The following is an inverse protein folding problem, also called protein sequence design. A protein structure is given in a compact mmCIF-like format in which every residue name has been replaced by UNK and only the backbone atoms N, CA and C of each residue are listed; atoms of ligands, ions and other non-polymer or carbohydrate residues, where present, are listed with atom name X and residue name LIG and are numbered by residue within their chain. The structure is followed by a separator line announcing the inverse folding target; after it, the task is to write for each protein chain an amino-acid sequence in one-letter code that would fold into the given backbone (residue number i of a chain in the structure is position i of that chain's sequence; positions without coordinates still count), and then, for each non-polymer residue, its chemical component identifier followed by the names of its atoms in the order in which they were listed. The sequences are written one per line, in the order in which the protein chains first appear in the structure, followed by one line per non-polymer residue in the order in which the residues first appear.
data_IF_905681114353
#
_entry.id   IF_905681114353
#
_cell.length_a   1.000
_cell.length_b   1.000
_cell.length_c   1.000
_cell.angle_alpha   90.00
_cell.angle_beta   90.00
_cell.angle_gamma   90.00
#
_symmetry.space_group_name_H-M   'P 1'
#
loop_
_entity.id
_entity.type
_entity.pdbx_description
1 polymer ?
#
# COMPACT_ATOMS: atom_id res chain seq x y z
N UNK A 1 -11.57 -25.39 14.40
CA UNK A 1 -11.56 -25.92 12.51
C UNK A 1 -11.23 -25.01 11.21
N UNK A 2 -11.43 -23.78 11.83
CA UNK A 2 -11.03 -22.59 10.53
C UNK A 2 -9.30 -22.41 10.67
N UNK A 3 -8.53 -22.38 11.71
CA UNK A 3 -7.21 -22.39 11.93
C UNK A 3 -6.64 -23.21 10.77
N UNK A 4 -7.05 -24.26 10.45
CA UNK A 4 -6.71 -26.07 9.85
C UNK A 4 -7.09 -25.54 8.34
N UNK A 5 -7.86 -25.16 8.23
CA UNK A 5 -8.41 -24.46 6.98
C UNK A 5 -7.87 -23.27 6.43
N UNK A 6 -7.56 -22.02 7.07
CA UNK A 6 -7.10 -21.33 7.18
C UNK A 6 -5.31 -21.51 6.52
N UNK A 7 -4.36 -21.74 7.48
CA UNK A 7 -3.56 -22.50 7.07
C UNK A 7 -3.19 -23.27 5.84
N UNK A 8 -4.34 -24.23 5.57
CA UNK A 8 -4.63 -24.85 4.12
C UNK A 8 -4.91 -23.93 3.27
N UNK A 9 -5.38 -23.09 3.36
CA UNK A 9 -5.83 -21.64 2.16
C UNK A 9 -4.59 -21.06 2.20
N UNK A 10 -4.21 -20.60 3.49
CA UNK A 10 -2.78 -19.88 2.77
C UNK A 10 -1.44 -20.93 2.21
N UNK A 11 -2.07 -22.19 2.54
CA UNK A 11 -0.70 -23.18 1.90
C UNK A 11 -1.20 -23.24 1.00
N UNK A 12 -2.20 -23.43 -0.01
CA UNK A 12 -2.67 -23.53 -1.18
C UNK A 12 -2.31 -22.14 -1.81
N UNK A 13 -2.69 -20.82 -1.56
CA UNK A 13 -2.83 -19.63 -2.56
C UNK A 13 -1.03 -19.31 -1.87
N UNK A 14 -0.43 -19.75 -1.00
CA UNK A 14 0.67 -19.87 -0.85
C UNK A 14 1.70 -20.18 -2.15
N UNK A 15 1.15 -21.51 -2.47
CA UNK A 15 1.79 -22.07 -3.55
C UNK A 15 1.38 -21.77 -4.85
N UNK A 16 0.19 -20.94 -5.28
CA UNK A 16 0.05 -20.40 -6.22
C UNK A 16 1.02 -19.15 -6.88
N UNK A 17 1.10 -18.12 -5.66
CA UNK A 17 1.44 -16.87 -5.65
C UNK A 17 3.56 -17.23 -5.65
N UNK A 18 3.74 -18.19 -5.48
CA UNK A 18 5.57 -18.70 -5.75
C UNK A 18 6.48 -19.20 -6.88
N UNK A 19 5.53 -18.70 -8.06
CA UNK A 19 6.15 -19.71 -9.68
C UNK A 19 6.98 -18.67 -9.82
N UNK A 20 7.18 -17.08 -9.88
CA UNK A 20 7.79 -16.56 -10.11
C UNK A 20 9.36 -16.35 -9.86
N UNK A 21 10.30 -15.77 -10.35
CA UNK A 21 11.63 -15.47 -10.12
C UNK A 21 11.96 -14.12 -10.66
N UNK A 22 12.80 -13.54 -10.00
CA UNK A 22 13.32 -12.10 -10.33
C UNK A 22 15.35 -12.74 -10.45
N UNK A 23 15.44 -12.27 -11.55
CA UNK A 23 16.73 -12.61 -12.35
C UNK A 23 17.67 -11.22 -11.94
N UNK A 24 18.33 -10.70 -11.35
CA UNK A 24 18.90 -9.31 -11.52
C UNK A 24 20.38 -9.34 -12.02
N UNK A 25 20.55 -8.07 -12.07
CA UNK A 25 22.12 -7.59 -12.86
C UNK A 25 22.64 -8.60 -13.47
N UNK A 26 21.63 -9.18 -14.55
CA UNK A 26 22.56 -9.85 -15.56
C UNK A 26 23.31 -8.88 -16.25
N UNK A 27 24.45 -8.88 -16.76
CA UNK A 27 25.15 -8.50 -17.51
C UNK A 27 25.09 -8.37 -18.86
N UNK A 28 24.79 -7.40 -19.64
CA UNK A 28 24.48 -7.24 -20.96
C UNK A 28 25.46 -8.14 -22.22
N UNK A 29 26.46 -8.51 -21.90
CA UNK A 29 26.98 -9.47 -22.80
C UNK A 29 26.68 -11.32 -22.55
N UNK A 30 25.80 -11.31 -21.78
CA UNK A 30 25.30 -12.53 -21.48
C UNK A 30 23.70 -12.50 -22.01
N UNK A 31 23.65 -11.33 -22.64
CA UNK A 31 21.80 -10.97 -23.51
C UNK A 31 22.06 -11.84 -24.78
N UNK A 32 21.45 -12.99 -24.51
CA UNK A 32 21.21 -13.44 -26.08
C UNK A 32 19.90 -12.54 -27.35
N UNK A 33 19.72 -12.98 -28.30
CA UNK A 33 18.65 -12.55 -29.13
C UNK A 33 17.47 -12.78 -28.29
N UNK A 34 17.50 -14.35 -27.74
CA UNK A 34 16.24 -14.71 -27.10
C UNK A 34 15.75 -14.50 -25.66
N UNK A 35 14.97 -14.29 -24.69
CA UNK A 35 15.49 -14.72 -23.78
C UNK A 35 15.57 -16.06 -22.87
N UNK A 36 14.95 -16.98 -23.37
CA UNK A 36 14.75 -18.22 -23.16
C UNK A 36 15.94 -18.91 -23.21
N UNK A 37 16.92 -18.33 -24.13
CA UNK A 37 18.27 -18.43 -24.47
C UNK A 37 19.32 -18.29 -23.13
N UNK A 38 19.08 -17.15 -22.98
CA UNK A 38 19.54 -16.48 -21.46
C UNK A 38 19.65 -17.23 -20.41
N UNK A 39 18.39 -17.83 -20.28
CA UNK A 39 17.64 -17.99 -19.06
C UNK A 39 18.27 -19.66 -19.28
N UNK A 40 18.87 -20.37 -20.15
CA UNK A 40 19.57 -21.48 -20.03
C UNK A 40 20.87 -21.58 -20.07
N UNK A 41 21.33 -20.47 -20.42
CA UNK A 41 22.60 -20.41 -19.90
C UNK A 41 22.68 -19.75 -18.29
N UNK A 42 22.05 -18.95 -17.88
CA UNK A 42 21.83 -19.08 -16.53
C UNK A 42 21.25 -20.56 -15.87
N UNK A 43 20.94 -21.30 -15.83
CA UNK A 43 20.80 -22.21 -15.68
C UNK A 43 21.80 -23.63 -16.00
N UNK A 44 22.78 -23.32 -16.59
CA UNK A 44 23.83 -23.97 -16.90
C UNK A 44 25.15 -23.41 -16.22
N UNK A 45 24.93 -22.20 -16.00
CA UNK A 45 25.88 -21.45 -14.97
C UNK A 45 25.41 -21.78 -13.50
N UNK A 46 24.59 -22.31 -13.04
CA UNK A 46 24.17 -22.47 -11.89
C UNK A 46 24.64 -23.92 -11.59
N UNK A 47 24.87 -24.77 -12.49
CA UNK A 47 24.92 -26.24 -12.45
C UNK A 47 23.86 -26.97 -12.05
N UNK A 48 22.81 -26.51 -12.76
CA UNK A 48 21.33 -27.62 -12.43
C UNK A 48 21.19 -28.41 -13.37
N UNK A 49 20.85 -29.85 -12.90
CA UNK A 49 21.20 -30.91 -13.94
C UNK A 49 19.33 -31.02 -14.17
N UNK A 50 19.48 -30.55 -15.78
CA UNK A 50 18.44 -30.90 -16.81
C UNK A 50 17.57 -32.11 -16.38
N UNK A 51 18.20 -32.68 -16.53
CA UNK A 51 17.83 -34.29 -16.60
C UNK A 51 16.10 -34.37 -15.60
N UNK A 52 16.54 -33.74 -14.71
CA UNK A 52 15.50 -33.83 -13.66
C UNK A 52 13.94 -32.60 -13.72
N UNK A 53 13.83 -31.97 -15.15
CA UNK A 53 13.60 -31.14 -15.00
C UNK A 53 14.12 -30.15 -16.09
N UNK A 54 13.38 -30.41 -17.64
CA UNK A 54 13.53 -29.94 -19.14
C UNK A 54 13.32 -28.38 -19.03
N UNK A 55 12.51 -28.31 -18.22
CA UNK A 55 12.77 -26.54 -17.97
C UNK A 55 12.29 -25.83 -17.02
N UNK A 56 13.13 -25.55 -16.08
CA UNK A 56 13.29 -25.52 -14.68
C UNK A 56 12.57 -23.51 -14.46
N UNK A 57 12.94 -23.02 -15.67
CA UNK A 57 12.88 -22.07 -15.81
C UNK A 57 12.02 -21.64 -17.36
N UNK A 58 10.99 -20.84 -17.06
CA UNK A 58 10.11 -20.15 -18.71
C UNK A 58 9.50 -19.02 -18.45
N UNK A 59 9.24 -18.58 -19.57
CA UNK A 59 8.23 -17.29 -19.33
C UNK A 59 9.27 -16.16 -19.54
N UNK A 60 10.21 -16.20 -19.87
CA UNK A 60 10.92 -14.94 -19.45
C UNK A 60 10.25 -13.42 -19.68
N UNK A 61 10.60 -12.53 -19.03
CA UNK A 61 10.14 -11.43 -19.28
C UNK A 61 11.04 -10.37 -19.18
N UNK A 62 11.21 -9.11 -19.80
CA UNK A 62 11.81 -8.09 -19.35
C UNK A 62 11.71 -7.22 -18.14
N UNK A 63 12.35 -6.97 -17.01
CA UNK A 63 12.33 -6.79 -15.39
C UNK A 63 12.69 -4.73 -15.57
N UNK A 64 13.73 -5.12 -16.71
CA UNK A 64 14.40 -3.27 -17.00
C UNK A 64 15.72 -3.87 -17.74
N UNK A 65 15.93 -2.74 -18.61
CA UNK A 65 17.48 -3.07 -19.55
C UNK A 65 18.05 -1.91 -19.04
N UNK A 66 19.12 -1.78 -18.10
CA UNK A 66 20.11 -0.35 -18.28
C UNK A 66 21.06 -0.48 -19.34
N UNK A 67 22.39 0.16 -19.01
CA UNK A 67 23.21 0.51 -19.82
C UNK A 67 23.85 -0.99 -20.01
N UNK A 68 24.30 -1.18 -18.93
CA UNK A 68 25.54 -2.46 -18.40
C UNK A 68 24.94 -3.66 -18.53
N UNK A 69 23.96 -3.33 -17.28
CA UNK A 69 22.77 -5.21 -16.59
C UNK A 69 21.51 -5.05 -16.77
N UNK A 70 20.62 -5.91 -17.08
CA UNK A 70 19.57 -6.40 -17.30
C UNK A 70 19.13 -7.21 -16.16
N UNK A 71 17.88 -6.92 -15.96
CA UNK A 71 16.78 -7.78 -15.30
C UNK A 71 16.04 -8.58 -15.93
N UNK A 72 15.63 -9.95 -15.40
CA UNK A 72 14.23 -10.70 -16.10
C UNK A 72 13.78 -11.19 -15.05
N UNK A 73 12.56 -11.48 -15.26
CA UNK A 73 11.52 -12.26 -14.64
C UNK A 73 10.80 -13.31 -15.40
N UNK A 74 11.21 -14.69 -14.64
CA UNK A 74 10.96 -15.40 -15.39
C UNK A 74 9.84 -16.76 -14.05
N UNK A 75 9.22 -17.50 -14.55
CA UNK A 75 8.56 -18.69 -13.80
C UNK A 75 9.22 -19.68 -13.47
N UNK A 76 9.50 -20.38 -12.57
CA UNK A 76 10.61 -21.07 -11.98
C UNK A 76 9.63 -22.37 -11.66
N UNK A 77 10.36 -23.82 -11.60
CA UNK A 77 9.70 -24.64 -11.42
C UNK A 77 9.80 -25.11 -9.89
N UNK A 78 8.86 -25.89 -9.00
CA UNK A 78 9.20 -25.90 -7.30
C UNK A 78 10.93 -27.06 -6.95
N UNK A 79 10.43 -27.65 -7.75
CA UNK A 79 11.94 -28.71 -7.84
C UNK A 79 13.19 -28.22 -8.18
N UNK A 80 13.03 -27.36 -8.87
CA UNK A 80 14.29 -25.56 -9.89
C UNK A 80 14.87 -24.68 -8.15
N UNK A 81 13.82 -24.38 -7.70
CA UNK A 81 13.84 -23.04 -6.70
C UNK A 81 13.99 -24.17 -5.43
N UNK A 82 13.39 -25.75 -5.05
CA UNK A 82 13.99 -26.45 -3.55
C UNK A 82 15.16 -26.46 -4.18
N UNK A 83 15.98 -27.10 -4.94
CA UNK A 83 17.45 -27.08 -5.52
C UNK A 83 18.04 -25.47 -4.88
N UNK A 84 17.90 -24.99 -5.50
CA UNK A 84 18.67 -23.96 -5.79
C UNK A 84 18.52 -23.10 -4.14
N UNK A 85 17.94 -23.36 -3.37
CA UNK A 85 17.85 -22.80 -2.14
C UNK A 85 18.88 -24.07 -1.29
N UNK A 86 19.35 -24.70 -2.29
CA UNK A 86 20.22 -25.83 -0.95
C UNK A 86 21.57 -25.69 -1.59
N UNK A 87 21.85 -25.51 -3.23
CA UNK A 87 23.12 -25.81 -3.55
C UNK A 87 23.03 -24.96 -4.71
N UNK A 88 22.10 -24.24 -5.61
CA UNK A 88 22.16 -23.40 -6.51
C UNK A 88 22.90 -21.41 -5.69
N UNK A 89 22.66 -21.09 -4.75
CA UNK A 89 22.78 -19.70 -4.30
C UNK A 89 24.67 -20.28 -4.22
N UNK A 90 25.08 -21.25 -3.56
CA UNK A 90 26.47 -21.61 -3.34
C UNK A 90 27.09 -21.22 -5.26
N UNK A 91 26.57 -21.95 -5.91
CA UNK A 91 27.35 -22.35 -6.93
C UNK A 91 26.79 -20.42 -7.81
N UNK A 92 25.91 -19.70 -7.69
CA UNK A 92 25.79 -18.42 -7.99
C UNK A 92 26.75 -17.68 -7.08
N UNK A 93 27.23 -17.34 -6.20
CA UNK A 93 28.06 -17.20 -5.61
C UNK A 93 29.71 -17.00 -6.07
N UNK A 94 29.56 -18.59 -6.02
CA UNK A 94 30.81 -18.88 -6.89
C UNK A 94 31.23 -18.00 -8.00
N UNK A 95 30.26 -18.58 -9.17
CA UNK A 95 30.53 -17.86 -10.21
C UNK A 95 30.48 -16.17 -10.11
N UNK A 96 29.56 -15.38 -9.07
CA UNK A 96 29.74 -14.44 -9.31
C UNK A 96 31.28 -13.80 -8.86
N UNK A 97 31.56 -14.83 -7.61
CA UNK A 97 33.11 -14.13 -7.32
C UNK A 97 34.03 -14.35 -8.50
N UNK A 98 34.07 -15.47 -9.35
CA UNK A 98 35.29 -15.74 -10.39
C UNK A 98 34.93 -14.37 -11.58
N UNK A 99 33.81 -14.12 -11.82
CA UNK A 99 33.85 -13.89 -13.23
C UNK A 99 33.39 -12.10 -12.72
N UNK A 100 33.41 -11.64 -11.46
CA UNK A 100 33.07 -10.47 -10.63
C UNK A 100 31.90 -9.69 -11.48
N UNK A 101 30.71 -11.06 -11.59
CA UNK A 101 29.62 -10.61 -11.57
C UNK A 101 28.73 -10.41 -10.49
N UNK A 102 27.11 -9.56 -10.18
CA UNK A 102 26.73 -9.81 -9.18
C UNK A 102 25.19 -9.98 -9.74
N UNK A 103 25.11 -11.12 -10.56
CA UNK A 103 23.96 -11.50 -10.54
C UNK A 103 23.21 -12.09 -9.23
N UNK A 104 21.75 -12.25 -8.84
CA UNK A 104 21.17 -12.37 -7.97
C UNK A 104 19.69 -13.25 -8.43
N UNK A 105 19.24 -13.95 -8.26
CA UNK A 105 18.01 -14.89 -8.07
C UNK A 105 16.91 -14.57 -6.89
N UNK A 106 16.20 -13.84 -6.97
CA UNK A 106 15.30 -13.70 -5.93
C UNK A 106 14.13 -14.09 -6.36
N UNK A 107 13.40 -14.82 -5.39
CA UNK A 107 11.50 -15.20 -5.71
C UNK A 107 10.97 -14.53 -5.38
N UNK A 108 10.33 -13.99 -6.56
CA UNK A 108 9.50 -12.76 -6.38
C UNK A 108 7.79 -13.56 -5.75
N UNK A 109 8.64 -13.02 -4.30
CA UNK A 109 7.43 -12.84 -3.62
C UNK A 109 6.46 -11.78 -4.35
N UNK A 110 5.65 -12.50 -4.80
CA UNK A 110 3.89 -11.88 -4.78
C UNK A 110 3.72 -11.30 -3.49
N UNK A 111 3.93 -9.87 -3.59
CA UNK A 111 3.25 -9.57 -2.25
C UNK A 111 2.06 -9.87 -2.30
N UNK A 112 1.26 -10.50 -0.87
CA UNK A 112 -0.02 -10.73 -0.75
C UNK A 112 -0.45 -9.24 -0.64
N UNK A 113 -0.70 -8.65 -1.59
CA UNK A 113 -1.54 -7.07 -1.51
C UNK A 113 -2.08 -7.37 -0.06
N UNK A 114 -1.49 -6.67 0.70
CA UNK A 114 -2.19 -6.77 1.85
C UNK A 114 -3.40 -6.98 2.22
N UNK A 115 -4.06 -7.16 3.09
CA UNK A 115 -5.34 -7.51 3.56
C UNK A 115 -5.61 -6.00 4.20
N UNK A 116 -4.74 -5.25 4.58
CA UNK A 116 -4.69 -3.75 4.92
C UNK A 116 -5.09 -3.15 3.69
N UNK A 117 -4.35 -3.07 2.09
CA UNK A 117 -4.56 -2.95 1.07
C UNK A 117 -5.95 -2.86 0.26
N UNK A 118 -6.50 -4.43 0.66
CA UNK A 118 -7.53 -4.98 -0.06
C UNK A 118 -8.61 -3.94 1.00
N UNK A 119 -8.42 -3.65 1.96
CA UNK A 119 -9.67 -3.13 3.17
C UNK A 119 -9.71 -1.67 2.49
N UNK A 120 -8.38 -1.47 1.96
CA UNK A 120 -8.66 0.45 1.62
C UNK A 120 -9.11 0.20 0.09
N UNK A 121 -9.40 -0.44 -0.48
CA UNK A 121 -10.38 -0.75 -1.70
C UNK A 121 -11.55 -0.86 -1.35
N UNK A 122 -11.42 -1.81 -0.12
CA UNK A 122 -13.10 -1.94 -0.66
C UNK A 122 -13.82 -1.30 0.63
N UNK A 123 -13.26 -0.07 1.68
CA UNK A 123 -13.69 1.19 2.66
C UNK A 123 -13.95 2.42 1.31
N UNK A 124 -12.84 2.43 0.47
CA UNK A 124 -13.33 3.21 -1.09
C UNK A 124 -14.23 3.56 -1.60
N UNK A 125 -14.59 2.04 -1.92
CA UNK A 125 -15.92 1.56 -2.83
C UNK A 125 -17.10 1.71 -1.37
N UNK A 126 -17.22 1.13 -0.50
CA UNK A 126 -18.17 1.55 0.88
C UNK A 126 -18.52 2.92 0.97
N UNK A 127 -17.54 4.01 0.60
CA UNK A 127 -17.89 5.52 1.38
C UNK A 127 -18.26 5.64 -0.75
N UNK A 128 -17.69 5.58 -1.32
CA UNK A 128 -18.90 5.87 -2.87
C UNK A 128 -20.04 5.51 -2.77
N UNK A 129 -20.16 4.15 -2.53
CA UNK A 129 -21.63 3.79 -2.28
C UNK A 129 -22.68 5.03 -1.11
N UNK A 130 -21.79 5.38 0.21
CA UNK A 130 -22.72 6.12 1.06
C UNK A 130 -22.91 7.65 0.31
N UNK A 131 -22.05 8.44 -0.32
CA UNK A 131 -22.66 9.37 -1.26
C UNK A 131 -23.37 9.08 -2.37
N UNK A 132 -23.21 7.81 -2.92
CA UNK A 132 -24.24 8.33 -4.26
C UNK A 132 -25.85 7.95 -3.67
N UNK A 133 -25.76 7.22 -2.24
CA UNK A 133 -27.19 6.82 -1.63
C UNK A 133 -28.00 8.29 -1.15
N UNK A 134 -26.94 9.26 -0.80
CA UNK A 134 -27.10 10.46 -0.45
C UNK A 134 -26.93 11.42 -1.44
N UNK A 135 -26.70 11.13 -2.56
CA UNK A 135 -26.51 12.02 -4.59
C UNK A 135 -25.70 12.92 -4.07
N UNK A 136 -24.47 12.87 -3.11
CA UNK A 136 -23.53 13.92 -3.15
C UNK A 136 -22.81 13.70 -4.03
N UNK A 137 -21.58 14.83 -4.01
CA UNK A 137 -20.49 14.35 -5.17
C UNK A 137 -19.72 13.58 -3.86
N UNK A 138 -18.87 12.56 -4.18
CA UNK A 138 -17.82 11.59 -3.42
C UNK A 138 -16.60 12.53 -3.27
N UNK A 139 -16.07 12.40 -2.51
CA UNK A 139 -14.70 12.86 -1.81
C UNK A 139 -13.79 12.31 -2.58
N UNK A 140 -12.32 12.66 -3.14
CA UNK A 140 -11.18 11.92 -3.39
C UNK A 140 -10.95 11.05 -2.44
N UNK A 141 -10.49 9.67 -3.32
CA UNK A 141 -9.69 8.57 -2.48
C UNK A 141 -8.92 8.22 -2.81
N UNK A 142 -7.38 8.45 -2.39
CA UNK A 142 -6.32 8.03 -2.85
C UNK A 142 -5.72 7.13 -1.77
N UNK A 143 -4.97 6.04 -2.13
CA UNK A 143 -4.45 4.51 -1.65
C UNK A 143 -3.39 4.89 -1.72
N UNK A 144 -2.65 5.30 -1.06
CA UNK A 144 -0.97 5.15 -0.48
C UNK A 144 -0.16 4.61 0.24
N UNK A 145 0.67 3.40 -0.15
CA UNK A 145 1.73 2.53 0.73
C UNK A 145 0.75 1.87 1.97
N UNK A 146 -0.32 1.64 1.43
CA UNK A 146 -1.65 0.84 2.40
C UNK A 146 -2.11 1.81 3.62
N UNK A 147 -2.17 3.03 3.18
CA UNK A 147 -3.47 4.01 3.62
C UNK A 147 -3.85 4.57 2.79
N UNK A 148 -4.73 5.30 3.38
CA UNK A 148 -5.91 5.93 2.81
C UNK A 148 -6.22 7.19 2.99
N UNK A 149 -6.03 8.44 2.37
CA UNK A 149 -5.69 9.17 1.96
C UNK A 149 -7.04 9.75 1.33
N UNK A 150 -7.96 10.89 2.32
CA UNK A 150 -9.48 11.31 2.05
C UNK A 150 -9.00 12.85 1.76
N UNK A 151 -8.84 13.22 0.39
CA UNK A 151 -9.22 14.53 -0.09
C UNK A 151 -8.50 15.32 1.17
N UNK A 152 -8.73 16.43 2.08
CA UNK A 152 -8.33 17.04 2.96
C UNK A 152 -8.55 16.85 4.22
N UNK A 153 -8.59 15.88 4.75
CA UNK A 153 -9.35 14.80 5.81
C UNK A 153 -7.36 14.65 6.46
N UNK A 154 -6.81 14.30 5.15
CA UNK A 154 -5.52 13.63 5.45
C UNK A 154 -5.19 12.11 5.17
N UNK A 155 -4.27 11.28 6.17
CA UNK A 155 -3.94 9.78 5.73
C UNK A 155 -4.38 9.27 6.99
N UNK A 156 -5.32 7.48 6.60
CA UNK A 156 -5.64 7.25 7.75
C UNK A 156 -5.25 5.58 7.42
N UNK A 157 -4.95 5.31 8.88
CA UNK A 157 -4.86 3.67 8.66
C UNK A 157 -6.48 2.90 8.38
N UNK A 158 -6.60 2.61 7.49
CA UNK A 158 -7.13 1.03 7.08
C UNK A 158 -8.56 1.08 8.14
N UNK A 159 -7.78 0.48 9.34
CA UNK A 159 -8.67 -0.52 10.13
C UNK A 159 -9.50 0.62 11.13
N UNK A 160 -8.70 1.80 11.24
CA UNK A 160 -9.13 3.13 12.13
C UNK A 160 -10.24 3.59 11.24
N UNK A 161 -9.59 3.72 10.44
CA UNK A 161 -10.86 4.73 9.24
C UNK A 161 -12.14 3.67 9.50
N UNK A 162 -11.78 2.33 9.33
CA UNK A 162 -13.56 1.59 9.24
C UNK A 162 -14.60 1.62 10.61
N UNK A 163 -13.45 1.53 11.64
CA UNK A 163 -13.97 1.61 13.30
C UNK A 163 -14.19 3.44 13.17
N UNK A 164 -13.95 4.17 12.61
CA UNK A 164 -14.45 5.80 12.96
C UNK A 164 -15.47 5.74 12.17
N UNK A 165 -15.80 5.43 11.11
CA UNK A 165 -17.01 5.78 9.75
C UNK A 165 -17.77 4.81 10.33
N UNK A 166 -17.67 4.23 11.82
CA UNK A 166 -18.57 2.97 11.77
C UNK A 166 -19.45 1.83 11.08
N UNK A 167 -18.67 1.63 10.31
CA UNK A 167 -19.38 0.94 8.76
C UNK A 167 -20.05 -0.74 9.02
N UNK A 168 -20.52 -0.95 8.52
CA UNK A 168 -20.87 -2.36 8.45
C UNK A 168 -20.23 -2.96 8.05
N UNK A 169 -19.32 -4.13 8.48
CA UNK A 169 -18.57 -5.00 7.58
C UNK A 169 -18.63 -6.01 7.41
N UNK A 170 -20.03 -6.52 7.48
CA UNK A 170 -20.82 -8.27 7.16
C UNK A 170 -20.64 -8.29 5.69
N UNK A 171 -20.16 -7.73 5.03
CA UNK A 171 -19.75 -7.99 3.40
C UNK A 171 -17.90 -8.60 2.89
N UNK A 172 -17.47 -8.12 4.76
CA UNK A 172 -15.87 -8.52 4.30
C UNK A 172 -15.37 -9.56 4.23
N UNK A 173 -14.83 -9.95 3.20
CA UNK A 173 -14.24 -11.63 3.13
C UNK A 173 -13.00 -11.57 3.58
N UNK A 174 -12.47 -10.49 3.96
CA UNK A 174 -10.71 -10.89 4.32
C UNK A 174 -10.52 -10.70 5.83
N UNK A 175 -9.00 -10.58 6.36
CA UNK A 175 -8.89 -11.08 7.71
C UNK A 175 -9.70 -10.18 8.72
N UNK A 176 -10.61 -10.51 10.08
CA UNK A 176 -10.80 -9.55 10.67
C UNK A 176 -10.03 -8.54 10.94
N UNK A 177 -10.74 -7.50 12.11
CA UNK A 177 -10.30 -6.04 12.39
C UNK A 177 -9.16 -6.21 13.05
N UNK A 178 -9.20 -7.21 14.14
CA UNK A 178 -8.81 -7.34 15.17
C UNK A 178 -7.63 -7.65 14.75
N UNK A 179 -7.30 -9.25 14.07
CA UNK A 179 -5.85 -9.37 12.98
C UNK A 179 -5.32 -8.49 11.92
N UNK A 180 -5.84 -7.60 11.63
CA UNK A 180 -5.38 -6.37 10.55
C UNK A 180 -4.97 -4.99 11.68
N UNK A 181 -5.35 -5.22 12.81
CA UNK A 181 -4.80 -4.03 13.96
C UNK A 181 -3.44 -4.23 14.03
N UNK A 182 -2.35 -2.78 14.08
CA UNK A 182 -1.35 -3.12 14.19
C UNK A 182 -1.26 -3.40 15.99
N UNK A 183 0.10 -4.23 15.73
CA UNK A 183 0.22 -4.78 17.28
C UNK A 183 0.48 -3.42 18.39
N UNK A 184 0.66 -2.73 18.17
CA UNK A 184 0.61 -1.51 19.09
C UNK A 184 -0.44 -0.90 19.51
N UNK A 185 -1.66 -0.99 18.50
CA UNK A 185 -2.91 -0.86 18.92
C UNK A 185 -3.72 -1.64 19.43
N UNK A 186 -3.55 -3.01 19.33
CA UNK A 186 -3.97 -4.11 20.08
C UNK A 186 -3.60 -4.21 21.59
N UNK A 187 -2.43 -3.39 22.02
CA UNK A 187 -1.51 -3.45 22.94
C UNK A 187 -2.59 -2.17 23.75
N UNK A 188 -2.80 -1.26 23.28
CA UNK A 188 -4.05 0.02 23.77
C UNK A 188 -4.94 -0.31 23.99
N UNK A 189 -5.65 -1.18 23.35
CA UNK A 189 -6.83 -1.80 23.34
C UNK A 189 -6.86 -2.42 24.32
N UNK A 190 -5.99 -3.39 24.82
CA UNK A 190 -5.91 -4.38 26.38
C UNK A 190 -5.69 -3.72 27.22
N UNK A 191 -5.20 -2.41 27.43
CA UNK A 191 -4.72 -1.31 28.38
C UNK A 191 -6.52 -0.41 28.44
N UNK A 192 -7.12 -0.57 27.67
CA UNK A 192 -8.19 -0.01 27.85
C UNK A 192 -8.13 2.06 27.27
N UNK A 193 -6.84 1.99 26.72
CA UNK A 193 -6.63 3.51 26.16
C UNK A 193 -6.95 3.77 24.70
N UNK A 194 -7.70 2.95 24.07
CA UNK A 194 -8.02 2.59 22.80
C UNK A 194 -8.83 3.53 22.08
N UNK A 195 -9.43 5.02 21.91
CA UNK A 195 -10.43 5.64 21.85
C UNK A 195 -10.17 5.77 20.50
N UNK A 196 -11.54 5.36 19.75
CA UNK A 196 -11.36 5.70 18.42
C UNK A 196 -12.40 6.82 18.10
N UNK A 197 -12.77 8.02 18.33
CA UNK A 197 -13.80 9.32 17.95
C UNK A 197 -14.20 9.42 16.72
N UNK A 198 -15.23 9.11 17.00
CA UNK A 198 -15.95 9.53 15.25
C UNK A 198 -15.61 10.34 14.18
N UNK A 199 -15.47 9.82 12.86
CA UNK A 199 -15.16 10.48 12.16
C UNK A 199 -16.33 10.94 10.78
N UNK A 200 -17.07 12.24 11.28
CA UNK A 200 -17.94 12.74 9.90
C UNK A 200 -17.61 13.26 8.74
N UNK A 201 -17.57 11.93 7.06
CA UNK A 201 -17.17 12.55 6.13
C UNK A 201 -17.99 14.01 5.76
N UNK A 202 -16.89 14.84 5.18
CA UNK A 202 -17.44 16.19 4.73
C UNK A 202 -18.28 16.02 3.75
N UNK A 203 -19.79 16.62 3.76
CA UNK A 203 -20.74 16.66 2.97
C UNK A 203 -21.70 15.59 3.36
N UNK A 204 -21.06 14.54 4.58
CA UNK A 204 -22.15 13.73 5.32
C UNK A 204 -22.72 13.78 5.92
N UNK A 205 -22.15 15.49 6.82
CA UNK A 205 -22.93 15.88 7.85
C UNK A 205 -24.33 15.55 7.95
N UNK A 206 -24.77 15.08 9.28
CA UNK A 206 -26.34 15.31 9.44
C UNK A 206 -26.55 16.43 9.58
N UNK A 207 -27.48 17.15 9.23
CA UNK A 207 -27.98 18.10 8.99
C UNK A 207 -28.79 18.08 11.05
N UNK A 208 -27.78 19.09 11.48
CA UNK A 208 -28.42 19.12 12.95
C UNK A 208 -29.37 20.55 12.74
N UNK A 209 -30.80 20.17 12.57
CA UNK A 209 -32.22 21.14 11.95
C UNK A 209 -31.67 22.13 12.78
N UNK A 210 -31.36 23.55 11.64
CA UNK A 210 -31.60 24.58 11.99
C UNK A 210 -33.41 25.13 12.88
N UNK A 211 -32.66 25.10 14.03
CA UNK A 211 -33.84 25.54 14.89
C UNK A 211 -33.43 26.47 15.80
N UNK A 212 -33.69 27.61 15.82
CA UNK A 212 -33.52 28.32 17.00
C UNK A 212 -31.86 29.01 16.40
N UNK A 213 -32.54 30.42 15.21
CA UNK A 213 -31.66 31.80 15.07
C UNK A 213 -33.51 32.63 15.38
N UNK A 214 -34.21 32.72 16.69
CA UNK A 214 -34.53 34.32 16.65
C UNK A 214 -34.72 34.62 17.97
N UNK A 215 -33.98 36.16 18.55
CA UNK A 215 -34.54 36.41 19.66
C UNK A 215 -33.52 36.01 21.38
N UNK A 216 -31.76 36.75 20.97
CA UNK A 216 -31.79 37.26 22.01
C UNK A 216 -30.64 38.75 21.91
N UNK A 217 -30.94 39.76 22.20
CA UNK A 217 -30.37 40.71 21.63
C UNK A 217 -28.81 41.39 22.45
N UNK A 218 -28.26 41.92 21.67
CA UNK A 218 -26.87 41.86 22.41
C UNK A 218 -26.70 42.96 23.87
N UNK A 219 -26.73 42.27 24.66
CA UNK A 219 -26.21 43.09 26.01
C UNK A 219 -24.90 43.69 25.78
N UNK A 220 -24.38 44.68 25.95
CA UNK A 220 -23.62 45.71 25.97
C UNK A 220 -23.01 45.29 27.50
N UNK A 221 -21.66 45.00 27.82
CA UNK A 221 -20.78 44.72 28.56
C UNK A 221 -20.07 43.89 28.67
N UNK A 222 -18.17 43.74 29.17
CA UNK A 222 -17.85 42.94 29.01
C UNK A 222 -17.06 42.21 27.49
N UNK A 223 -15.86 42.32 27.23
CA UNK A 223 -14.49 42.12 27.35
C UNK A 223 -13.78 42.76 26.36
N UNK A 224 -13.36 44.42 26.16
CA UNK A 224 -12.34 43.99 25.51
C UNK A 224 -11.50 45.50 26.53
N UNK A 225 -11.32 45.43 28.02
CA UNK A 225 -10.07 46.45 28.89
C UNK A 225 -9.19 45.68 28.80
N UNK A 226 -8.18 45.58 28.04
CA UNK A 226 -7.09 45.37 28.23
C UNK A 226 -5.68 45.73 27.45
N UNK A 227 -5.32 47.12 27.40
CA UNK A 227 -4.64 47.80 26.56
C UNK A 227 -2.84 46.79 26.75
N UNK A 228 -2.24 46.21 25.42
CA UNK A 228 -0.90 47.16 25.35
C UNK A 228 -0.06 46.96 23.74
N UNK A 229 -0.56 48.43 23.32
CA UNK A 229 0.45 48.84 22.65
C UNK A 229 1.53 47.77 22.22
N UNK A 230 1.58 48.02 20.44
CA UNK A 230 3.05 48.39 19.63
C UNK A 230 2.61 49.81 18.54
N UNK A 231 3.14 50.77 18.86
CA UNK A 231 3.01 51.71 18.45
C UNK A 231 3.92 51.24 16.95
N UNK A 232 3.64 51.50 15.78
CA UNK A 232 4.50 52.29 14.93
C UNK A 232 3.72 53.17 13.51
N UNK A 233 4.47 53.95 14.03
CA UNK A 233 3.62 55.58 12.95
C UNK A 233 4.51 55.20 11.30
N UNK A 234 3.87 55.92 10.48
CA UNK A 234 3.73 56.41 9.04
C UNK A 234 3.35 56.36 7.78
N UNK A 235 2.74 57.09 7.68
CA UNK A 235 2.19 57.51 5.62
C UNK A 235 1.69 56.36 4.94
N UNK A 236 0.36 56.91 4.47
CA UNK A 236 0.05 56.40 3.30
C UNK A 236 -1.49 56.49 2.86
N UNK A 237 -2.18 57.67 3.39
CA UNK A 237 -3.60 57.64 3.04
C UNK A 237 -3.52 57.85 1.46
N UNK A 238 -3.86 57.33 0.22
CA UNK A 238 -4.45 57.76 -1.03
C UNK A 238 -4.49 56.55 -1.40
N UNK A 239 -6.24 56.48 -1.73
CA UNK A 239 -7.38 56.07 -2.81
C UNK A 239 -7.32 57.05 -4.21
N UNK A 240 -7.48 56.73 -5.15
CA UNK A 240 -7.42 57.29 -5.99
C UNK A 240 -8.84 56.35 -6.56
N UNK A 241 -10.20 57.78 -7.02
CA UNK A 241 -11.68 57.27 -7.25
C UNK A 241 -11.40 56.10 -8.51
N UNK A 242 -12.42 55.62 -8.87
CA UNK A 242 -12.97 54.86 -10.16
C UNK A 242 -13.60 56.66 -11.01
N UNK A 243 -13.29 56.61 -12.57
CA UNK A 243 -13.81 56.55 -13.59
C UNK A 243 -15.38 57.83 -13.69
N UNK A 244 -14.89 58.99 -14.39
CA UNK A 244 -15.71 59.45 -15.44
C UNK A 244 -15.31 60.66 -16.11
#
# INVERSE_FOLDING_TARGET
MEYRRERYREYVDGRVLSQFVKIKNIPLCMKKEDFDDTLLEIVKLLRYDLSKDDEPLKWPQAAGIGSTTMNLTAQMTYKFWRWFCRAGRTNLADYNRRNGTRIVLEQEKTIKKTDRHNLCLYLRTKIRKLYEEKGKTPIDVTIRRDKIELGTLGQYDPVILAMRLGLSMSDWNGESMDELLEPRYRRERREGRFAVGELVLPGLEVEEQEKEKENEAPTYSQAVRTNNKRQIDDEGFVLPKRKK
#
